data_IF_746039985748
#
_entry.id   IF_746039985748
#
_cell.length_a   1.000
_cell.length_b   1.000
_cell.length_c   1.000
_cell.angle_alpha   90.00
_cell.angle_beta   90.00
_cell.angle_gamma   90.00
#
_symmetry.space_group_name_H-M   'P 1'
#
loop_
_entity.id
_entity.type
_entity.pdbx_description
1 polymer ?
#
# COMPACT_ATOMS: atom_id res chain seq x y z
N UNK A 1 48.87 -5.19 55.48
CA UNK A 1 48.18 -6.07 55.19
C UNK A 1 46.68 -6.20 54.63
N UNK A 2 47.02 -6.87 53.36
CA UNK A 2 46.38 -7.34 51.90
C UNK A 2 46.05 -8.78 51.74
N UNK A 3 45.02 -8.81 51.11
CA UNK A 3 44.91 -10.17 50.49
C UNK A 3 43.63 -9.37 49.53
N UNK A 4 43.77 -9.41 47.81
CA UNK A 4 43.98 -10.47 47.39
C UNK A 4 42.43 -11.60 47.84
N UNK A 5 41.59 -11.40 46.82
CA UNK A 5 41.16 -12.99 46.11
C UNK A 5 40.37 -12.00 44.58
N UNK A 6 40.57 -13.36 43.72
CA UNK A 6 40.98 -12.82 42.01
C UNK A 6 39.64 -13.29 40.77
N UNK A 7 39.81 -13.03 39.64
CA UNK A 7 38.73 -13.63 38.76
C UNK A 7 38.41 -12.74 37.79
N UNK A 8 39.62 -13.03 36.56
CA UNK A 8 39.39 -14.04 36.02
C UNK A 8 38.20 -13.33 34.65
N UNK A 9 38.58 -13.42 33.25
CA UNK A 9 38.90 -13.78 32.44
C UNK A 9 38.23 -14.53 31.32
N UNK A 10 38.04 -14.00 30.11
CA UNK A 10 37.74 -14.19 28.71
C UNK A 10 37.32 -15.49 29.06
N UNK A 11 35.70 -15.43 28.70
CA UNK A 11 35.37 -16.70 27.01
C UNK A 11 34.00 -16.46 26.79
N UNK A 12 34.17 -16.57 25.83
CA UNK A 12 33.61 -16.78 24.35
C UNK A 12 32.52 -18.12 24.41
N UNK A 13 31.41 -18.15 23.51
CA UNK A 13 30.85 -19.63 23.08
C UNK A 13 29.53 -19.11 23.01
N UNK A 14 29.09 -18.87 21.69
CA UNK A 14 28.19 -19.87 21.06
C UNK A 14 27.00 -21.00 21.61
N UNK A 15 25.38 -20.89 21.40
CA UNK A 15 24.59 -21.98 21.01
C UNK A 15 23.41 -21.36 20.80
N UNK A 16 22.56 -21.51 20.08
CA UNK A 16 22.53 -23.00 18.93
C UNK A 16 21.39 -22.85 17.97
N UNK A 17 21.03 -23.27 16.82
CA UNK A 17 20.20 -23.82 15.93
C UNK A 17 19.05 -24.06 15.97
N UNK A 18 18.24 -23.36 15.27
CA UNK A 18 16.74 -24.30 14.40
C UNK A 18 17.37 -24.12 13.25
N UNK A 19 17.65 -25.23 12.77
CA UNK A 19 17.77 -25.84 11.62
C UNK A 19 16.18 -26.63 11.76
N UNK A 20 14.89 -26.35 10.99
CA UNK A 20 14.49 -27.33 10.71
C UNK A 20 14.02 -27.67 9.01
N UNK A 21 14.23 -28.15 8.29
CA UNK A 21 13.66 -28.30 6.78
C UNK A 21 12.83 -29.33 7.06
N UNK A 22 11.69 -28.57 5.76
CA UNK A 22 10.35 -29.44 5.00
C UNK A 22 10.42 -28.88 4.14
N UNK A 23 10.23 -28.87 3.29
CA UNK A 23 10.19 -29.84 2.07
C UNK A 23 9.13 -29.77 0.80
N UNK A 24 8.96 -29.80 -0.28
CA UNK A 24 8.03 -30.31 -0.87
C UNK A 24 8.66 -29.29 -2.57
N UNK A 25 9.27 -29.78 -3.41
CA UNK A 25 8.65 -30.34 -4.48
C UNK A 25 7.72 -29.40 -5.54
N UNK A 26 8.32 -28.54 -6.54
CA UNK A 26 6.88 -28.69 -7.91
C UNK A 26 6.66 -29.68 -8.31
N UNK A 27 5.30 -29.55 -8.83
CA UNK A 27 5.50 -29.39 -10.24
C UNK A 27 4.58 -28.33 -11.34
N UNK A 28 5.46 -27.91 -12.05
CA UNK A 28 4.55 -27.47 -13.18
C UNK A 28 3.27 -28.40 -13.68
N UNK A 29 2.37 -27.50 -14.25
CA UNK A 29 1.22 -27.96 -15.57
C UNK A 29 0.61 -26.52 -16.30
N UNK A 30 1.12 -26.64 -16.95
CA UNK A 30 0.80 -26.23 -18.09
C UNK A 30 -0.52 -26.50 -18.89
N UNK A 31 -1.51 -25.77 -18.99
CA UNK A 31 -2.41 -25.87 -20.09
C UNK A 31 -2.85 -24.69 -20.60
N UNK A 32 -2.84 -23.89 -21.47
CA UNK A 32 -2.98 -23.87 -22.59
C UNK A 32 -4.50 -23.34 -23.03
N UNK A 33 -3.89 -22.37 -24.12
CA UNK A 33 -5.19 -21.59 -24.65
C UNK A 33 -6.44 -22.42 -25.31
N UNK A 34 -7.28 -21.16 -25.46
CA UNK A 34 -7.96 -21.62 -26.73
C UNK A 34 -8.99 -20.36 -26.15
N UNK A 35 -9.65 -19.32 -26.92
CA UNK A 35 -10.12 -19.22 -28.13
C UNK A 35 -11.28 -19.05 -28.44
N UNK A 36 -11.68 -17.44 -29.25
CA UNK A 36 -12.82 -17.62 -29.82
C UNK A 36 -14.00 -16.65 -28.92
N UNK A 37 -14.83 -15.89 -29.54
CA UNK A 37 -14.89 -15.12 -31.17
C UNK A 37 -15.17 -13.44 -30.37
N UNK A 38 -14.83 -12.67 -31.81
CA UNK A 38 -15.35 -12.47 -32.40
C UNK A 38 -16.78 -11.81 -32.78
N UNK A 39 -17.04 -10.55 -33.51
CA UNK A 39 -17.68 -9.93 -34.15
C UNK A 39 -18.70 -9.01 -33.50
N UNK A 40 -18.95 -8.03 -33.10
CA UNK A 40 -19.40 -7.10 -34.42
C UNK A 40 -20.97 -7.05 -34.34
N UNK A 41 -22.29 -6.23 -34.25
CA UNK A 41 -23.21 -5.73 -34.16
C UNK A 41 -23.69 -4.11 -33.52
N UNK A 42 -23.09 -3.25 -34.31
CA UNK A 42 -24.19 -2.48 -35.38
C UNK A 42 -25.43 -1.42 -34.51
N UNK A 43 -25.17 -0.25 -34.94
CA UNK A 43 -26.21 0.81 -34.22
C UNK A 43 -27.24 0.74 -35.10
N UNK A 44 -28.45 1.18 -34.65
CA UNK A 44 -29.56 1.94 -35.38
C UNK A 44 -30.78 2.01 -34.91
N UNK A 45 -31.73 2.65 -34.28
CA UNK A 45 -33.02 3.44 -34.53
C UNK A 45 -34.34 2.27 -34.18
N UNK A 46 -35.31 2.93 -33.45
CA UNK A 46 -36.57 2.63 -33.37
C UNK A 46 -37.57 2.86 -32.28
N UNK A 47 -38.19 3.99 -32.30
CA UNK A 47 -39.18 4.86 -31.13
C UNK A 47 -39.81 3.58 -31.05
N UNK A 48 -40.54 3.82 -29.31
CA UNK A 48 -41.63 2.89 -29.33
C UNK A 48 -41.83 3.45 -27.39
N UNK A 49 -43.42 4.63 -27.62
CA UNK A 49 -43.82 5.38 -26.54
C UNK A 49 -44.43 4.10 -25.44
N UNK A 50 -44.05 4.45 -24.27
CA UNK A 50 -45.11 4.40 -23.26
C UNK A 50 -44.07 5.18 -22.05
N UNK A 51 -45.31 6.13 -21.95
CA UNK A 51 -45.54 7.13 -20.33
C UNK A 51 -46.07 5.96 -19.41
N UNK A 52 -45.23 6.16 -18.10
CA UNK A 52 -45.04 6.01 -16.90
C UNK A 52 -44.45 6.90 -16.21
N UNK A 53 -45.19 7.96 -16.02
CA UNK A 53 -44.73 8.73 -14.77
C UNK A 53 -44.67 7.59 -13.57
N UNK A 54 -43.68 7.88 -12.78
CA UNK A 54 -43.08 7.25 -11.82
C UNK A 54 -41.72 7.59 -11.36
N UNK A 55 -41.83 8.74 -10.31
CA UNK A 55 -40.28 9.17 -10.03
C UNK A 55 -39.45 7.31 -9.66
N UNK A 56 -38.70 7.56 -9.99
CA UNK A 56 -37.44 6.52 -9.24
C UNK A 56 -36.43 7.50 -9.01
N UNK A 57 -36.07 8.13 -7.61
CA UNK A 57 -35.21 8.87 -6.98
C UNK A 57 -33.88 7.83 -7.76
N UNK A 58 -32.81 8.50 -8.22
CA UNK A 58 -31.57 8.62 -8.31
C UNK A 58 -30.79 7.37 -7.46
N UNK A 59 -31.27 6.08 -7.58
CA UNK A 59 -29.83 5.28 -6.91
C UNK A 59 -29.15 4.77 -8.41
N UNK A 60 -28.33 5.75 -8.09
CA UNK A 60 -26.86 5.73 -8.88
C UNK A 60 -26.02 4.29 -8.17
N UNK A 61 -26.29 3.15 -8.45
CA UNK A 61 -25.64 2.13 -7.52
C UNK A 61 -24.25 2.36 -8.58
N UNK A 62 -23.55 2.61 -7.44
CA UNK A 62 -22.07 2.43 -7.62
C UNK A 62 -21.71 1.53 -7.74
N UNK A 63 -21.81 1.39 -9.32
CA UNK A 63 -20.41 0.21 -9.54
C UNK A 63 -19.60 0.09 -8.98
N UNK A 64 -19.03 -0.68 -7.74
CA UNK A 64 -17.87 -0.58 -7.15
C UNK A 64 -16.96 -0.98 -8.19
N UNK A 65 -16.42 0.52 -8.11
CA UNK A 65 -14.93 0.61 -9.06
C UNK A 65 -14.08 -0.25 -8.64
N UNK A 66 -13.97 -1.05 -9.97
CA UNK A 66 -12.91 -2.45 -9.94
C UNK A 66 -11.42 -1.66 -9.36
N UNK A 67 -10.70 -2.29 -8.58
CA UNK A 67 -9.90 -1.83 -7.71
C UNK A 67 -8.62 -1.39 -8.73
N UNK A 68 -8.90 0.29 -8.76
CA UNK A 68 -7.90 0.92 -9.37
C UNK A 68 -6.63 0.89 -9.10
N UNK A 69 -5.94 0.36 -10.30
CA UNK A 69 -4.27 0.30 -10.10
C UNK A 69 -3.59 1.58 -9.57
N UNK A 70 -3.13 1.93 -8.81
CA UNK A 70 -2.59 2.86 -8.15
C UNK A 70 -1.79 3.11 -9.42
N UNK A 71 -1.50 4.80 -9.34
CA UNK A 71 -0.24 5.53 -9.85
C UNK A 71 0.99 5.14 -9.33
N UNK A 72 2.09 5.13 -9.98
CA UNK A 72 3.53 4.84 -9.71
C UNK A 72 3.88 6.00 -8.70
N UNK A 73 3.58 7.09 -9.06
CA UNK A 73 4.06 8.75 -8.19
C UNK A 73 2.69 9.11 -8.00
N UNK A 74 2.51 9.60 -6.88
CA UNK A 74 1.50 11.04 -6.61
C UNK A 74 2.68 12.31 -6.50
N UNK A 75 2.50 13.07 -7.41
CA UNK A 75 3.13 14.33 -7.22
C UNK A 75 2.23 15.36 -6.87
N UNK A 76 2.88 16.23 -5.75
CA UNK A 76 1.96 17.34 -5.18
C UNK A 76 2.46 18.77 -6.27
N UNK A 77 1.68 19.88 -5.90
CA UNK A 77 1.99 20.86 -6.66
C UNK A 77 3.20 21.70 -6.43
N UNK A 78 3.73 21.54 -5.58
CA UNK A 78 5.24 21.94 -5.63
C UNK A 78 6.76 21.00 -5.96
N UNK A 79 5.80 19.90 -6.86
CA UNK A 79 6.73 19.00 -7.35
C UNK A 79 6.95 17.71 -6.58
N UNK A 80 6.96 18.01 -5.44
CA UNK A 80 7.43 16.40 -4.14
C UNK A 80 6.65 15.21 -4.82
N UNK A 81 7.56 14.11 -5.01
CA UNK A 81 6.61 13.15 -6.21
C UNK A 81 6.67 12.03 -4.63
N UNK A 82 5.78 11.82 -4.53
CA UNK A 82 5.74 10.47 -3.40
C UNK A 82 5.22 8.64 -3.80
N UNK A 83 6.37 7.90 -3.78
CA UNK A 83 5.98 6.54 -4.35
C UNK A 83 5.42 5.99 -3.98
N UNK A 84 4.46 5.22 -4.16
CA UNK A 84 2.79 4.35 -4.71
C UNK A 84 3.98 3.23 -4.43
N UNK A 85 3.52 2.27 -3.70
CA UNK A 85 4.50 0.71 -3.39
C UNK A 85 3.72 -0.23 -5.05
N UNK A 86 4.71 -0.80 -5.44
CA UNK A 86 3.92 -1.83 -6.76
C UNK A 86 3.01 -2.15 -6.55
N UNK A 87 1.86 -2.22 -7.53
CA UNK A 87 0.98 -3.22 -7.32
C UNK A 87 0.03 -2.86 -6.38
N UNK A 88 0.13 -1.50 -5.19
CA UNK A 88 -0.70 -0.85 -4.34
C UNK A 88 -2.09 -0.75 -5.72
N UNK A 89 -3.60 -0.78 -4.85
CA UNK A 89 -4.97 -0.05 -5.08
C UNK A 89 -5.18 1.06 -4.53
N UNK A 90 -5.96 2.04 -5.19
CA UNK A 90 -6.68 3.61 -4.68
C UNK A 90 -6.76 4.14 -5.94
N UNK A 91 -7.22 5.50 -5.60
CA UNK A 91 -7.06 5.78 -4.01
C UNK A 91 -8.24 5.35 -3.50
N UNK A 92 -7.92 4.92 -2.29
CA UNK A 92 -9.00 4.67 -0.99
C UNK A 92 -9.10 6.27 -0.24
N UNK A 93 -10.72 6.27 -0.31
CA UNK A 93 -11.19 7.14 0.74
C UNK A 93 -10.64 6.85 2.41
N UNK A 94 -10.40 8.04 3.15
CA UNK A 94 -10.24 7.72 4.84
C UNK A 94 -10.95 8.13 5.50
N UNK A 95 -11.15 7.58 6.25
CA UNK A 95 -12.26 8.37 7.75
C UNK A 95 -11.47 9.88 7.87
N UNK A 96 -10.60 10.22 7.72
CA UNK A 96 -9.68 11.49 8.09
C UNK A 96 -9.37 12.35 6.29
N UNK A 97 -9.32 13.34 6.29
CA UNK A 97 -8.90 14.08 5.20
C UNK A 97 -7.54 13.30 4.80
N UNK A 98 -7.85 13.14 3.09
CA UNK A 98 -7.10 12.44 2.14
C UNK A 98 -7.39 10.91 2.24
N UNK A 99 -6.59 10.27 1.40
CA UNK A 99 -6.84 8.93 0.58
C UNK A 99 -5.41 8.35 1.27
N UNK A 100 -5.28 7.18 0.86
CA UNK A 100 -4.30 5.84 0.62
C UNK A 100 -4.50 5.01 -0.24
N UNK A 101 -3.14 4.10 -0.57
CA UNK A 101 -2.93 2.94 -1.31
C UNK A 101 -2.89 2.09 -0.94
N UNK A 102 -3.07 1.11 -0.85
CA UNK A 102 -3.01 -0.63 -0.44
C UNK A 102 -2.44 -1.67 -0.78
N UNK A 103 -2.39 -2.37 -0.25
CA UNK A 103 -1.78 -4.01 -1.25
C UNK A 103 -1.05 -3.90 -2.34
N UNK A 104 0.21 -2.85 -2.04
CA UNK A 104 1.11 -2.79 -3.28
C UNK A 104 2.54 -3.63 -1.64
N UNK A 105 3.62 -3.74 -2.85
CA UNK A 105 5.10 -3.65 -1.73
C UNK A 105 5.84 -3.01 -2.60
N UNK A 106 7.17 -2.30 -1.50
CA UNK A 106 7.92 -1.65 -2.26
C UNK A 106 8.36 -1.17 -3.54
N UNK A 107 9.13 -1.15 -4.09
CA UNK A 107 9.70 -0.40 -5.24
C UNK A 107 9.94 1.15 -5.37
N UNK A 108 10.32 1.37 -6.22
CA UNK A 108 10.72 3.09 -6.44
C UNK A 108 11.44 3.43 -5.52
N UNK A 109 12.46 2.90 -4.80
CA UNK A 109 13.05 3.45 -3.22
C UNK A 109 12.64 2.86 -2.15
N UNK A 110 11.16 2.54 -1.84
CA UNK A 110 10.81 1.56 -0.76
C UNK A 110 11.10 0.34 -0.95
N UNK A 111 11.21 -0.04 0.84
CA UNK A 111 11.66 -1.31 0.73
C UNK A 111 10.41 -1.90 0.51
N UNK A 112 10.57 -3.56 0.50
CA UNK A 112 9.75 -4.57 0.12
C UNK A 112 8.82 -4.44 1.15
N UNK A 113 8.79 -3.99 2.73
CA UNK A 113 8.02 -4.56 3.08
C UNK A 113 7.11 -3.22 3.89
N UNK A 114 6.94 -1.85 2.46
CA UNK A 114 5.72 -1.09 2.42
C UNK A 114 5.38 -1.44 1.80
N UNK A 115 3.92 -1.73 1.96
CA UNK A 115 2.63 -2.44 1.53
C UNK A 115 1.41 -0.87 1.08
N UNK A 116 1.46 0.02 1.42
CA UNK A 116 0.49 1.02 1.86
C UNK A 116 0.95 2.36 1.94
N UNK A 117 0.45 3.32 1.19
CA UNK A 117 0.82 5.03 1.65
C UNK A 117 -0.42 5.60 2.02
N UNK A 118 -0.36 6.07 2.57
CA UNK A 118 -1.49 6.82 3.02
C UNK A 118 -1.14 8.48 2.95
N UNK A 119 -1.63 9.24 2.51
CA UNK A 119 -1.94 11.00 2.11
C UNK A 119 -2.74 11.37 2.70
N UNK A 120 -2.26 12.06 3.84
CA UNK A 120 -3.13 13.15 4.59
C UNK A 120 -3.16 14.41 4.11
N UNK A 121 -4.36 15.58 4.50
CA UNK A 121 -4.36 16.78 4.22
C UNK A 121 -3.92 17.34 5.39
N UNK A 122 -3.85 18.88 4.89
CA UNK A 122 -3.29 20.00 6.68
C UNK A 122 -4.90 19.86 7.51
N UNK A 123 -4.53 19.68 8.61
CA UNK A 123 -5.65 19.92 9.75
C UNK A 123 -5.05 21.05 10.34
N UNK A 124 -6.33 21.56 11.54
CA UNK A 124 -5.92 22.81 12.44
C UNK A 124 -4.48 22.85 13.29
N UNK A 125 -4.15 21.35 13.56
CA UNK A 125 -2.81 20.88 14.42
C UNK A 125 -1.53 20.46 13.33
N UNK A 126 -1.54 19.99 12.38
CA UNK A 126 -0.89 19.17 11.58
C UNK A 126 -0.66 19.89 9.85
N UNK A 127 0.23 19.78 9.38
CA UNK A 127 0.76 20.20 7.95
C UNK A 127 -0.21 18.52 7.12
N UNK A 128 -0.08 18.58 6.01
CA UNK A 128 0.10 17.89 5.01
C UNK A 128 0.92 17.15 5.21
N UNK A 129 0.62 15.50 4.80
CA UNK A 129 1.53 14.43 5.63
C UNK A 129 1.49 13.18 4.85
N UNK A 130 2.79 12.73 4.58
CA UNK A 130 2.20 11.17 4.11
C UNK A 130 3.16 10.12 5.24
N UNK A 131 2.43 8.94 5.06
CA UNK A 131 2.79 7.62 5.90
C UNK A 131 2.84 6.69 5.29
N UNK A 132 4.01 6.06 5.48
CA UNK A 132 3.80 4.27 5.26
C UNK A 132 3.49 3.60 5.60
N UNK A 133 3.17 2.52 5.55
CA UNK A 133 2.41 1.39 6.27
C UNK A 133 2.97 0.17 5.83
N UNK A 134 3.10 -0.77 6.53
CA UNK A 134 2.98 -2.64 6.25
C UNK A 134 1.29 -2.90 6.34
N UNK A 135 1.68 -4.26 5.53
CA UNK A 135 0.45 -5.54 5.64
C UNK A 135 -0.16 -5.27 6.61
N UNK A 136 0.37 -5.12 7.90
CA UNK A 136 -0.61 -4.96 9.25
C UNK A 136 -0.72 -3.89 9.76
N UNK A 137 -0.83 -2.24 9.10
CA UNK A 137 -1.01 -1.32 8.81
C UNK A 137 0.00 -0.61 10.55
N UNK A 138 1.14 -1.17 10.15
CA UNK A 138 2.24 -0.02 11.18
C UNK A 138 2.72 0.30 10.75
N UNK A 139 2.94 1.61 11.08
CA UNK A 139 4.10 2.75 10.11
C UNK A 139 5.23 2.00 10.68
N UNK A 140 6.46 2.01 9.25
CA UNK A 140 7.52 2.01 9.14
C UNK A 140 8.42 2.83 8.21
N UNK A 141 9.67 2.89 8.16
CA UNK A 141 10.18 3.60 8.05
C UNK A 141 10.43 3.08 6.22
N UNK A 142 10.16 4.03 4.88
CA UNK A 142 9.89 3.78 3.54
C UNK A 142 11.16 3.04 3.18
N UNK A 143 12.29 3.52 3.78
CA UNK A 143 13.37 2.99 3.46
C UNK A 143 13.92 1.63 3.23
N UNK A 144 13.71 1.26 4.70
CA UNK A 144 14.65 0.32 5.57
C UNK A 144 12.86 -0.71 6.05
N UNK A 145 12.36 -0.51 5.45
CA UNK A 145 10.47 -1.44 6.14
C UNK A 145 11.03 -1.92 7.61
N UNK A 146 11.68 -1.31 8.24
CA UNK A 146 11.33 -0.90 9.85
C UNK A 146 10.54 -0.53 10.10
N UNK A 147 9.24 -1.27 10.77
CA UNK A 147 8.72 -0.28 12.15
C UNK A 147 9.34 0.28 13.18
N UNK A 148 8.41 1.96 12.96
CA UNK A 148 8.95 3.22 13.58
C UNK A 148 8.20 3.37 14.80
N UNK A 149 8.38 4.20 15.23
CA UNK A 149 7.52 4.51 16.78
C UNK A 149 6.72 6.19 15.97
N UNK A 150 5.72 6.46 16.50
CA UNK A 150 4.63 7.69 16.07
C UNK A 150 6.03 9.07 16.03
N UNK A 151 6.96 8.97 17.22
CA UNK A 151 7.38 10.26 17.57
C UNK A 151 8.43 10.07 16.56
N UNK A 152 9.10 8.68 15.54
CA UNK A 152 10.09 8.95 14.77
C UNK A 152 9.74 10.19 13.53
N UNK A 153 11.03 11.41 13.14
CA UNK A 153 10.54 11.82 12.31
C UNK A 153 10.02 11.35 10.70
N UNK A 154 10.37 10.24 10.33
CA UNK A 154 10.17 9.36 9.07
C UNK A 154 8.77 8.65 9.23
N UNK A 155 7.80 9.28 10.63
CA UNK A 155 7.04 8.29 10.66
C UNK A 155 5.65 9.46 10.25
N UNK A 156 6.22 10.62 9.44
CA UNK A 156 5.02 11.38 9.23
C UNK A 156 6.02 12.26 8.15
N UNK A 157 6.02 12.09 7.29
CA UNK A 157 6.83 12.96 6.41
C UNK A 157 6.09 14.34 5.85
N UNK A 158 6.13 15.57 6.43
CA UNK A 158 5.58 16.88 6.30
C UNK A 158 5.81 17.28 4.50
N UNK A 159 4.60 17.55 4.00
CA UNK A 159 4.58 17.97 2.72
C UNK A 159 5.04 19.58 2.88
N UNK A 160 5.78 20.20 2.19
CA UNK A 160 5.63 21.91 1.98
C UNK A 160 4.16 22.17 1.56
N UNK A 161 3.86 22.75 2.47
CA UNK A 161 2.58 23.75 2.62
C UNK A 161 2.58 24.71 1.43
N UNK A 162 1.28 24.72 0.90
CA UNK A 162 1.01 25.73 -0.06
C UNK A 162 0.94 27.27 0.60
N UNK A 163 1.92 28.08 0.49
CA UNK A 163 1.63 29.57 0.73
C UNK A 163 0.99 30.27 -0.49
#
# INVERSE_FOLDING_TARGET
MLPVVPGGGWALIRAAAHADEAAGALPAIAHAASSAGAAQAAARGGAGVAEAATTPASAAVGTLAEPRRAPDFVVTPHGEAIPVPDGAVGPLSTRAPGFQYIGGSGGKGLDQRVSAVRIMDANQRQGRRVVYMNERDQRVNPYTGRTISKSDPLAHLYLKDWE
#
